data_IF_345322852119
#
_entry.id   IF_345322852119
#
_cell.length_a   1.000
_cell.length_b   1.000
_cell.length_c   1.000
_cell.angle_alpha   90.00
_cell.angle_beta   90.00
_cell.angle_gamma   90.00
#
_symmetry.space_group_name_H-M   'P 1'
#
loop_
_entity.id
_entity.type
_entity.pdbx_description
1 polymer ?
#
# COMPACT_ATOMS: atom_id res chain seq x y z
N UNK A 1 16.24 0.83 -16.40
CA UNK A 1 15.91 2.03 -16.13
C UNK A 1 14.26 2.10 -16.69
N UNK A 2 13.14 1.80 -16.15
CA UNK A 2 11.75 1.38 -16.97
C UNK A 2 11.02 1.88 -15.94
N UNK A 3 11.37 2.35 -14.71
CA UNK A 3 10.22 2.36 -13.45
C UNK A 3 10.04 3.79 -13.01
N UNK A 4 10.46 4.77 -13.58
CA UNK A 4 10.03 5.79 -12.77
C UNK A 4 9.73 7.02 -13.93
N UNK A 5 8.55 6.94 -14.51
CA UNK A 5 7.78 7.70 -15.35
C UNK A 5 6.43 7.56 -15.17
N UNK A 6 6.07 6.38 -15.23
CA UNK A 6 5.05 6.36 -15.26
C UNK A 6 4.07 5.83 -13.62
N UNK A 7 2.99 5.96 -13.65
CA UNK A 7 2.02 5.49 -12.31
C UNK A 7 1.72 3.91 -12.68
N UNK A 8 1.77 3.39 -11.12
CA UNK A 8 1.27 1.76 -11.61
C UNK A 8 -0.29 1.78 -12.11
N UNK A 9 -0.92 2.84 -11.53
CA UNK A 9 -2.35 2.93 -12.12
C UNK A 9 -2.21 3.16 -13.60
N UNK A 10 -1.28 3.97 -14.33
CA UNK A 10 -1.09 3.97 -15.39
C UNK A 10 -0.91 2.53 -16.37
N UNK A 11 0.11 1.95 -15.83
CA UNK A 11 0.03 0.42 -16.03
C UNK A 11 -0.83 -0.49 -15.96
N UNK A 12 -1.51 -0.49 -15.25
CA UNK A 12 -2.46 -1.12 -15.14
C UNK A 12 -3.86 -1.03 -16.11
N UNK A 13 -4.05 0.36 -16.54
CA UNK A 13 -4.76 1.05 -17.37
C UNK A 13 -4.56 0.26 -18.86
N UNK A 14 -3.54 -0.07 -18.86
CA UNK A 14 -2.49 -0.90 -20.11
C UNK A 14 -2.99 -2.12 -20.39
N UNK A 15 -2.26 -2.88 -19.07
CA UNK A 15 -3.22 -4.13 -18.77
C UNK A 15 -4.78 -4.64 -18.89
N UNK A 16 -5.47 -3.32 -18.48
CA UNK A 16 -7.04 -3.69 -18.32
C UNK A 16 -7.81 -3.73 -20.00
N UNK A 17 -7.14 -2.98 -21.12
CA UNK A 17 -7.19 -3.01 -22.16
C UNK A 17 -7.76 -4.29 -22.79
N UNK A 18 -7.21 -5.49 -21.96
CA UNK A 18 -7.33 -6.70 -22.85
C UNK A 18 -7.41 -7.49 -21.56
N UNK A 19 -7.12 -7.67 -20.84
CA UNK A 19 -6.99 -8.38 -18.95
C UNK A 19 -8.04 -7.73 -18.16
N UNK A 20 -8.88 -8.98 -17.37
CA UNK A 20 -9.55 -8.29 -16.06
C UNK A 20 -8.19 -8.83 -14.91
N UNK A 21 -7.98 -7.71 -14.58
CA UNK A 21 -7.46 -7.97 -13.28
C UNK A 21 -7.99 -8.49 -11.81
N UNK A 22 -7.69 -9.08 -11.76
CA UNK A 22 -8.84 -9.83 -10.69
C UNK A 22 -8.04 -9.90 -8.96
N UNK A 23 -6.36 -9.21 -9.22
CA UNK A 23 -6.06 -9.21 -7.88
C UNK A 23 -4.77 -8.69 -8.01
N UNK A 24 -4.39 -7.78 -7.01
CA UNK A 24 -3.58 -7.14 -7.12
C UNK A 24 -2.43 -7.75 -5.62
N UNK A 25 -0.88 -8.02 -5.80
CA UNK A 25 -0.22 -8.03 -4.85
C UNK A 25 1.13 -7.38 -4.86
N UNK A 26 1.64 -6.66 -3.34
CA UNK A 26 2.61 -5.60 -3.27
C UNK A 26 2.61 -5.70 -1.63
N UNK A 27 3.78 -4.92 -1.60
CA UNK A 27 4.64 -4.38 -0.28
C UNK A 27 3.85 -3.13 -0.08
N UNK A 28 3.82 -2.12 -0.88
CA UNK A 28 4.00 -0.93 -0.29
C UNK A 28 2.07 -0.64 -0.85
N UNK A 29 1.65 0.26 -0.34
CA UNK A 29 0.23 0.73 -0.14
C UNK A 29 0.05 1.32 -1.52
N UNK A 30 0.67 1.93 -2.29
CA UNK A 30 0.37 2.45 -3.67
C UNK A 30 0.76 1.51 -4.84
N UNK A 31 1.01 -0.15 -4.25
CA UNK A 31 0.65 -0.93 -5.36
C UNK A 31 -0.71 -1.23 -5.43
N UNK A 32 -1.75 -0.96 -4.40
CA UNK A 32 -3.10 -1.26 -5.04
C UNK A 32 -3.77 -0.47 -5.18
N UNK A 33 -3.93 0.91 -4.75
CA UNK A 33 -4.70 2.60 -5.21
C UNK A 33 -3.70 3.53 -5.83
N UNK A 34 -4.08 4.29 -6.25
CA UNK A 34 -3.18 5.66 -6.64
C UNK A 34 -3.68 6.88 -5.58
N UNK A 35 -4.38 6.71 -4.99
CA UNK A 35 -4.84 7.95 -3.62
C UNK A 35 -3.90 7.50 -2.51
N UNK A 36 -3.10 6.15 -2.41
CA UNK A 36 -2.18 5.96 -1.66
C UNK A 36 -0.44 7.05 -1.82
N UNK A 37 -0.39 6.93 -2.93
CA UNK A 37 0.47 7.81 -3.73
C UNK A 37 0.48 9.13 -3.59
N UNK A 38 0.76 9.80 -1.75
CA UNK A 38 0.46 11.19 -2.00
C UNK A 38 1.73 11.52 -0.51
N UNK A 39 2.07 12.22 -0.23
CA UNK A 39 2.50 13.07 0.87
C UNK A 39 1.83 13.35 2.11
N UNK A 40 0.80 12.29 2.66
CA UNK A 40 0.27 12.70 3.41
C UNK A 40 0.77 11.71 4.74
N UNK A 41 0.12 12.54 6.32
CA UNK A 41 0.56 11.59 7.24
C UNK A 41 0.46 10.13 7.23
N UNK A 42 1.23 9.45 8.09
CA UNK A 42 0.76 7.70 8.85
C UNK A 42 -0.53 7.80 8.49
N UNK A 43 -1.17 8.84 9.32
CA UNK A 43 -2.06 8.42 10.38
C UNK A 43 -3.59 9.14 9.12
N UNK A 44 -3.16 9.86 7.94
CA UNK A 44 -4.11 9.65 6.66
C UNK A 44 -4.05 8.39 6.15
N UNK A 45 -2.90 8.10 5.82
CA UNK A 45 -2.83 6.87 5.10
C UNK A 45 -3.81 5.69 5.69
N UNK A 46 -3.42 5.73 7.04
CA UNK A 46 -4.02 4.40 8.02
C UNK A 46 -5.99 4.66 8.18
N UNK A 47 -6.21 5.63 7.46
CA UNK A 47 -7.70 6.29 6.94
C UNK A 47 -8.27 5.78 5.68
N UNK A 48 -7.05 5.92 4.75
CA UNK A 48 -7.36 5.47 3.66
C UNK A 48 -7.55 3.94 3.54
N UNK A 49 -6.33 3.22 4.46
CA UNK A 49 -6.52 1.69 4.83
C UNK A 49 -7.94 1.54 4.99
N UNK A 50 -8.29 1.98 6.26
CA UNK A 50 -9.75 2.04 6.45
C UNK A 50 -10.68 2.24 5.90
N UNK A 51 -10.79 2.66 5.00
CA UNK A 51 -11.97 3.06 3.92
C UNK A 51 -12.11 1.84 2.71
N UNK A 52 -10.49 1.60 2.37
CA UNK A 52 -10.41 0.20 1.80
C UNK A 52 -10.38 -1.06 2.24
N UNK A 53 -10.59 -1.29 3.44
CA UNK A 53 -10.85 -2.48 4.03
C UNK A 53 -11.11 -3.52 3.49
N UNK A 54 -12.25 -4.02 2.63
CA UNK A 54 -12.78 -4.85 1.72
C UNK A 54 -12.35 -5.43 1.16
N UNK A 55 -11.08 -4.81 0.76
CA UNK A 55 -10.06 -5.50 -0.27
C UNK A 55 -8.76 -5.99 0.22
N UNK A 56 -8.42 -5.67 1.34
CA UNK A 56 -7.32 -6.25 2.65
C UNK A 56 -7.42 -7.84 3.11
N UNK A 57 -7.18 -8.86 2.02
CA UNK A 57 -7.33 -9.92 1.85
C UNK A 57 -7.85 -10.67 1.48
N UNK A 58 -8.96 -9.75 0.27
CA UNK A 58 -9.78 -10.47 -0.76
C UNK A 58 -8.93 -10.32 -2.13
N UNK A 59 -8.97 -9.44 -2.34
CA UNK A 59 -8.11 -8.74 -4.15
C UNK A 59 -6.77 -8.36 -3.74
N UNK A 60 -6.44 -7.70 -2.63
CA UNK A 60 -5.41 -6.99 -2.14
C UNK A 60 -4.71 -7.87 -1.67
N UNK A 61 -3.26 -8.04 -1.39
CA UNK A 61 -2.05 -9.18 -0.76
C UNK A 61 -1.55 -8.32 -0.53
N UNK A 62 -1.28 -8.39 0.40
CA UNK A 62 -0.19 -7.26 1.14
C UNK A 62 1.13 -8.78 1.30
N UNK A 63 2.16 -8.33 1.16
CA UNK A 63 3.65 -8.48 1.72
C UNK A 63 4.44 -7.72 2.56
N UNK A 64 4.52 -8.50 3.77
CA UNK A 64 4.97 -7.58 4.65
C UNK A 64 6.34 -7.39 4.41
N UNK A 65 6.33 -6.22 4.02
CA UNK A 65 7.92 -5.12 4.32
C UNK A 65 8.41 -4.30 5.52
N UNK A 66 9.41 -4.48 6.30
CA UNK A 66 9.80 -3.98 7.64
C UNK A 66 10.75 -2.67 7.11
N UNK A 67 11.72 -2.85 5.72
CA UNK A 67 13.25 -2.78 5.60
C UNK A 67 13.03 -1.17 5.02
N UNK A 68 11.96 -0.77 3.95
CA UNK A 68 11.99 0.25 3.55
C UNK A 68 10.62 0.81 2.39
N UNK A 69 10.48 2.00 2.27
CA UNK A 69 9.31 2.35 1.53
C UNK A 69 8.72 3.57 2.13
N UNK A 70 7.56 3.83 1.84
CA UNK A 70 7.03 5.22 2.00
C UNK A 70 7.14 5.94 3.49
N UNK A 71 6.81 4.35 4.29
CA UNK A 71 6.89 4.80 5.72
C UNK A 71 8.31 4.34 6.34
N UNK A 72 9.31 4.38 5.65
CA UNK A 72 10.60 4.54 6.47
C UNK A 72 10.86 5.54 7.44
N UNK A 73 10.40 7.43 6.98
CA UNK A 73 10.42 7.93 7.58
C UNK A 73 9.23 8.39 8.97
N UNK A 74 8.76 7.40 8.89
CA UNK A 74 7.47 7.47 10.07
C UNK A 74 7.61 7.58 11.17
N UNK A 75 7.47 8.11 12.17
CA UNK A 75 7.46 7.82 13.89
C UNK A 75 6.84 6.89 14.18
N UNK A 76 8.01 5.91 14.36
CA UNK A 76 6.95 4.47 15.38
C UNK A 76 6.40 4.55 16.27
N UNK A 77 5.26 3.91 16.55
CA UNK A 77 4.69 3.93 17.99
C UNK A 77 5.37 3.15 18.82
N UNK A 78 6.43 2.99 19.31
CA UNK A 78 6.88 1.68 20.18
C UNK A 78 5.15 1.05 21.03
N UNK A 79 5.95 -0.44 20.77
CA UNK A 79 4.91 -1.47 21.44
C UNK A 79 4.86 -1.34 22.88
N UNK A 80 3.78 -0.84 23.93
CA UNK A 80 3.93 -0.65 25.00
C UNK A 80 3.35 -1.26 26.21
N UNK A 81 3.88 -3.02 26.05
CA UNK A 81 2.85 -4.38 26.84
C UNK A 81 3.47 -3.94 27.86
N UNK A 82 2.85 -4.10 28.90
CA UNK A 82 3.77 -4.25 30.51
C UNK A 82 3.76 -5.49 30.08
N UNK A 83 4.87 -6.05 30.32
CA UNK A 83 5.07 -7.62 30.80
C UNK A 83 4.01 -7.98 31.75
N UNK A 84 3.18 -9.01 32.06
CA UNK A 84 2.48 -9.25 32.98
C UNK A 84 3.42 -9.97 33.60
N UNK A 85 3.75 -10.00 35.29
CA UNK A 85 4.66 -10.67 35.98
C UNK A 85 4.05 -11.52 36.48
#
# INVERSE_FOLDING_TARGET
>A
MLLYTESKEARRDVVRKEHDIIMLIGDSLHDFAAEFKNKESTEYQRGLVAKEAAHFGNDWIVMPNASYGSWSKSELKMWNEKAEK
#
